data_IF_452092616510
#
_entry.id   IF_452092616510
#
_cell.length_a   1.000
_cell.length_b   1.000
_cell.length_c   1.000
_cell.angle_alpha   90.00
_cell.angle_beta   90.00
_cell.angle_gamma   90.00
#
_symmetry.space_group_name_H-M   'P 1'
#
loop_
_entity.id
_entity.type
_entity.pdbx_description
1 polymer ?
#
# COMPACT_ATOMS: atom_id res chain seq x y z
N UNK A 1 -30.00 58.18 2.16
CA UNK A 1 -29.17 58.46 2.82
C UNK A 1 -30.42 59.19 3.87
N UNK A 2 -30.95 58.77 4.81
CA UNK A 2 -31.63 59.09 6.09
C UNK A 2 -32.00 58.71 7.10
N UNK A 3 -31.77 58.74 8.33
CA UNK A 3 -31.59 58.42 9.98
C UNK A 3 -32.72 57.72 10.19
N UNK A 4 -32.50 56.64 11.12
CA UNK A 4 -33.02 56.16 12.85
C UNK A 4 -34.16 57.28 13.40
N UNK A 5 -34.82 56.02 13.42
CA UNK A 5 -35.52 55.69 15.41
C UNK A 5 -36.30 54.81 15.73
N UNK A 6 -36.11 54.05 16.13
CA UNK A 6 -36.99 53.63 17.67
C UNK A 6 -38.36 52.94 17.28
N UNK A 7 -39.05 51.92 17.97
CA UNK A 7 -39.85 51.87 18.73
C UNK A 7 -40.36 50.67 19.68
N UNK A 8 -40.86 51.28 20.70
CA UNK A 8 -40.66 50.57 22.29
C UNK A 8 -41.82 49.32 22.51
N UNK A 9 -41.62 48.69 23.21
CA UNK A 9 -41.36 47.73 24.52
C UNK A 9 -42.94 47.40 24.81
N UNK A 10 -43.86 46.26 24.51
CA UNK A 10 -45.38 46.31 24.88
C UNK A 10 -45.18 44.86 25.83
N UNK A 11 -44.80 45.03 27.07
CA UNK A 11 -44.83 43.62 27.96
C UNK A 11 -46.30 43.04 27.95
N UNK A 12 -46.37 41.82 28.00
CA UNK A 12 -47.66 40.46 28.54
C UNK A 12 -46.62 39.35 28.49
N UNK A 13 -46.18 39.05 29.56
CA UNK A 13 -45.96 38.65 30.65
C UNK A 13 -47.21 37.46 30.93
N UNK A 14 -46.52 36.27 31.00
CA UNK A 14 -47.03 34.77 31.65
C UNK A 14 -45.96 34.52 32.27
N UNK A 15 -45.45 34.25 33.48
CA UNK A 15 -45.90 33.51 35.00
C UNK A 15 -45.16 32.02 34.62
N UNK A 16 -44.29 32.12 35.18
CA UNK A 16 -43.60 30.96 35.90
C UNK A 16 -44.01 30.46 36.98
N UNK A 17 -44.10 29.37 37.29
CA UNK A 17 -44.06 28.20 38.39
C UNK A 17 -44.06 26.83 37.64
N UNK A 18 -42.66 25.81 38.15
CA UNK A 18 -43.17 24.63 39.08
C UNK A 18 -42.03 23.85 39.25
N UNK A 19 -41.03 24.00 40.05
CA UNK A 19 -40.48 23.17 40.44
C UNK A 19 -40.34 21.67 41.08
N UNK A 20 -39.81 20.21 40.57
CA UNK A 20 -39.83 19.09 41.92
C UNK A 20 -40.66 18.70 42.37
N UNK A 21 -41.33 17.35 42.13
CA UNK A 21 -40.58 16.45 43.32
C UNK A 21 -41.51 14.86 42.78
N UNK A 22 -41.17 13.59 41.90
CA UNK A 22 -41.03 12.85 42.46
C UNK A 22 -41.99 11.23 41.63
N UNK A 23 -41.71 10.61 40.85
CA UNK A 23 -41.85 9.30 40.90
C UNK A 23 -40.92 8.51 40.16
N UNK A 24 -40.27 7.26 40.31
CA UNK A 24 -40.23 6.29 39.31
C UNK A 24 -40.79 5.81 38.40
N UNK A 25 -40.31 5.61 37.16
CA UNK A 25 -41.23 4.44 36.33
C UNK A 25 -39.78 3.98 35.54
N UNK A 26 -39.24 2.86 35.67
CA UNK A 26 -38.35 2.23 35.06
C UNK A 26 -37.94 2.01 33.93
N UNK A 27 -37.49 2.53 32.89
CA UNK A 27 -36.60 2.26 31.38
C UNK A 27 -34.77 2.24 31.75
N UNK A 28 -34.60 0.91 32.11
CA UNK A 28 -33.25 1.10 31.78
C UNK A 28 -32.80 1.17 30.05
N UNK A 29 -32.15 2.56 30.25
CA UNK A 29 -31.86 2.93 28.45
C UNK A 29 -30.27 1.69 29.08
N UNK A 30 -30.12 1.18 28.50
CA UNK A 30 -28.80 0.12 28.04
C UNK A 30 -28.05 1.21 27.12
N UNK A 31 -27.22 2.10 28.22
CA UNK A 31 -25.93 2.84 27.90
C UNK A 31 -25.04 1.86 27.23
N UNK A 32 -25.71 1.73 25.63
CA UNK A 32 -24.51 1.21 24.58
C UNK A 32 -23.21 2.14 24.51
N UNK A 33 -22.08 1.71 25.41
CA UNK A 33 -21.04 2.55 25.52
C UNK A 33 -20.32 2.77 23.99
N UNK A 34 -20.85 3.45 23.48
CA UNK A 34 -20.10 3.99 21.97
C UNK A 34 -18.77 3.83 22.63
N UNK A 35 -18.54 2.65 21.67
CA UNK A 35 -16.81 2.05 21.72
C UNK A 35 -16.23 3.29 20.43
N UNK A 36 -15.69 4.60 21.40
CA UNK A 36 -14.45 5.80 20.35
C UNK A 36 -14.30 4.99 19.53
N UNK A 37 -14.10 5.36 18.13
CA UNK A 37 -13.66 4.77 16.94
C UNK A 37 -11.95 4.62 17.09
N UNK A 38 -11.39 4.06 17.40
CA UNK A 38 -10.15 3.48 17.26
C UNK A 38 -9.56 4.27 15.69
N UNK A 39 -8.68 5.36 15.76
CA UNK A 39 -7.93 5.73 14.79
C UNK A 39 -7.83 5.33 14.39
N UNK A 40 -8.10 4.77 12.52
CA UNK A 40 -8.48 3.79 11.40
C UNK A 40 -7.52 4.61 10.05
N UNK A 41 -6.70 5.85 10.10
CA UNK A 41 -6.38 6.85 9.11
C UNK A 41 -5.00 6.28 9.74
N UNK A 42 -3.90 5.78 8.86
CA UNK A 42 -2.40 6.11 9.03
C UNK A 42 -2.06 7.47 7.79
N UNK A 43 -1.47 8.17 8.42
CA UNK A 43 -0.59 9.38 7.52
C UNK A 43 0.73 8.81 7.65
N UNK A 44 1.16 8.16 6.60
CA UNK A 44 2.70 7.64 6.51
C UNK A 44 3.35 8.96 5.53
N UNK A 45 4.05 9.62 5.77
CA UNK A 45 5.26 10.41 5.21
C UNK A 45 6.28 9.90 4.87
N UNK A 46 6.64 10.27 3.45
CA UNK A 46 8.13 9.46 2.86
C UNK A 46 9.09 10.47 1.94
N UNK A 47 9.67 10.08 1.58
CA UNK A 47 10.82 11.14 0.96
C UNK A 47 10.74 11.72 -0.34
N UNK A 48 9.85 11.25 -1.34
CA UNK A 48 10.05 11.54 -2.80
C UNK A 48 8.66 11.55 -2.99
N UNK A 49 8.45 11.87 -4.41
CA UNK A 49 6.74 11.83 -5.51
C UNK A 49 7.08 10.09 -6.12
N UNK A 50 5.50 9.82 -5.95
CA UNK A 50 4.97 8.73 -6.91
C UNK A 50 4.66 9.10 -8.59
N UNK A 51 5.85 9.16 -9.07
CA UNK A 51 5.49 10.00 -10.88
C UNK A 51 4.51 8.94 -11.24
N UNK A 52 4.45 7.27 -10.96
CA UNK A 52 3.55 7.03 -11.84
C UNK A 52 2.49 6.17 -10.78
N UNK A 53 1.27 5.49 -11.07
CA UNK A 53 0.57 4.83 -10.47
C UNK A 53 0.42 3.28 -10.99
N UNK A 54 0.73 3.14 -12.03
CA UNK A 54 1.20 1.94 -12.72
C UNK A 54 2.94 0.84 -12.35
N UNK A 55 2.93 0.19 -11.60
CA UNK A 55 4.00 -0.17 -10.99
C UNK A 55 4.65 -0.83 -11.67
N UNK A 56 4.60 -1.29 -13.43
CA UNK A 56 4.93 -1.56 -14.35
C UNK A 56 6.47 -0.78 -14.96
N UNK A 57 5.19 0.98 -15.02
CA UNK A 57 6.19 2.07 -15.61
C UNK A 57 6.34 2.97 -14.59
N UNK A 58 6.59 2.68 -13.51
CA UNK A 58 7.15 3.47 -12.24
C UNK A 58 8.80 3.07 -12.19
N UNK A 59 9.63 4.14 -12.01
CA UNK A 59 10.96 3.94 -12.53
C UNK A 59 11.70 4.60 -10.90
N UNK A 60 11.17 4.88 -9.72
CA UNK A 60 11.58 5.12 -8.66
C UNK A 60 11.29 4.51 -7.78
N UNK A 61 11.36 4.02 -6.32
CA UNK A 61 11.16 3.26 -5.28
C UNK A 61 9.74 4.19 -4.60
N UNK A 62 10.10 5.47 -4.68
CA UNK A 62 8.39 6.15 -3.84
C UNK A 62 7.28 5.70 -4.64
N UNK A 63 7.12 5.62 -5.92
CA UNK A 63 5.90 4.77 -6.44
C UNK A 63 5.39 3.67 -6.05
N UNK A 64 6.45 2.71 -5.03
CA UNK A 64 6.71 1.53 -4.65
C UNK A 64 5.70 1.56 -3.47
N UNK A 65 5.95 2.60 -2.73
CA UNK A 65 5.16 2.65 -1.70
C UNK A 65 3.84 2.42 -1.54
N UNK A 66 3.27 3.06 -2.60
CA UNK A 66 1.86 3.43 -2.84
C UNK A 66 1.61 1.73 -3.44
N UNK A 67 2.01 1.32 -4.46
CA UNK A 67 1.58 0.51 -5.46
C UNK A 67 1.53 -0.74 -4.72
N UNK A 68 2.33 -1.11 -3.62
CA UNK A 68 2.12 -2.52 -3.27
C UNK A 68 1.19 -2.35 -2.59
N UNK A 69 0.41 -1.40 -1.93
CA UNK A 69 -0.49 -1.63 -1.20
C UNK A 69 -1.88 -1.78 -1.97
N UNK A 70 -1.81 -1.31 -2.97
CA UNK A 70 -3.22 -1.56 -3.72
C UNK A 70 -3.11 -2.67 -5.13
N UNK A 71 -1.36 -3.06 -5.64
CA UNK A 71 -1.56 -4.42 -6.36
C UNK A 71 -0.72 -5.34 -5.83
N UNK A 72 -1.52 -6.98 -6.45
CA UNK A 72 -0.46 -7.84 -5.75
C UNK A 72 -0.03 -8.52 -6.87
N UNK A 73 1.40 -9.32 -6.70
CA UNK A 73 1.67 -10.49 -7.66
C UNK A 73 1.41 -11.61 -7.25
N UNK A 74 1.55 -12.58 -8.40
CA UNK A 74 1.41 -13.69 -8.73
C UNK A 74 2.32 -15.05 -7.34
N UNK A 75 2.56 -14.51 -6.41
CA UNK A 75 3.86 -14.92 -5.91
C UNK A 75 4.40 -13.65 -5.06
N UNK A 76 4.49 -13.91 -3.39
CA UNK A 76 5.36 -12.95 -2.55
C UNK A 76 6.03 -13.12 -1.89
N UNK A 77 7.10 -12.32 -1.19
CA UNK A 77 8.05 -12.50 -0.22
C UNK A 77 7.29 -12.96 0.96
N UNK A 78 7.98 -13.71 2.09
CA UNK A 78 7.75 -13.72 3.50
C UNK A 78 8.01 -12.73 4.14
N UNK A 79 7.97 -12.16 5.62
CA UNK A 79 7.46 -11.20 5.89
C UNK A 79 9.47 -10.82 6.12
N UNK A 80 9.82 -11.82 5.83
CA UNK A 80 11.33 -11.77 6.31
C UNK A 80 11.88 -11.66 4.58
N UNK A 81 11.66 -11.23 3.51
CA UNK A 81 11.92 -11.21 2.09
C UNK A 81 12.89 -12.19 1.57
N UNK A 82 13.25 -13.31 2.34
CA UNK A 82 13.85 -14.18 1.56
C UNK A 82 12.94 -15.55 0.98
N UNK A 83 11.96 -15.86 1.69
CA UNK A 83 11.29 -16.94 1.22
C UNK A 83 10.40 -16.58 -0.31
N UNK A 84 9.93 -17.34 -1.41
CA UNK A 84 8.69 -16.76 -1.96
C UNK A 84 7.24 -17.73 -0.84
N UNK A 85 6.70 -16.93 -1.21
CA UNK A 85 5.21 -17.69 -0.50
C UNK A 85 4.07 -17.18 -1.31
N UNK A 86 2.82 -17.83 -1.21
CA UNK A 86 1.83 -17.51 -1.96
C UNK A 86 1.16 -15.89 -1.94
N UNK A 87 1.03 -15.85 -3.10
CA UNK A 87 0.29 -14.26 -3.87
C UNK A 87 -1.35 -14.79 -4.52
N UNK A 88 -1.13 -13.49 -5.46
CA UNK A 88 -2.38 -14.40 -6.34
C UNK A 88 -2.66 -15.64 -6.73
N UNK A 89 -1.42 -16.80 -6.81
CA UNK A 89 -1.32 -17.84 -7.14
C UNK A 89 -1.20 -18.47 -5.43
N UNK A 90 -2.29 -19.12 -5.44
CA UNK A 90 -1.84 -20.44 -4.23
C UNK A 90 -1.13 -21.51 -4.20
N UNK A 91 -0.85 -21.68 -5.15
CA UNK A 91 0.91 -22.79 -5.56
C UNK A 91 0.90 -22.68 -6.90
N UNK A 92 2.42 -23.54 -6.89
CA UNK A 92 3.05 -23.38 -7.93
C UNK A 92 3.75 -24.48 -8.36
N UNK A 93 3.51 -24.76 -9.53
CA UNK A 93 4.85 -25.94 -9.75
C UNK A 93 5.90 -25.74 -10.99
N UNK A 94 7.24 -25.97 -10.52
CA UNK A 94 8.11 -26.16 -11.61
C UNK A 94 8.34 -27.50 -12.42
N UNK A 95 8.81 -27.18 -13.99
CA UNK A 95 9.15 -28.45 -14.52
C UNK A 95 10.72 -29.18 -13.65
N UNK A 96 11.09 -30.13 -14.23
CA UNK A 96 12.42 -30.58 -13.49
C UNK A 96 13.35 -29.77 -14.50
N UNK A 97 13.38 -29.45 -15.74
CA UNK A 97 14.31 -28.61 -16.64
C UNK A 97 14.25 -27.20 -15.86
N UNK A 98 13.70 -26.80 -15.16
CA UNK A 98 12.87 -25.04 -14.61
C UNK A 98 12.19 -24.42 -16.02
N UNK A 99 11.74 -25.18 -16.95
CA UNK A 99 11.56 -24.11 -18.09
C UNK A 99 10.14 -24.00 -18.34
N UNK A 100 9.03 -24.91 -17.59
CA UNK A 100 7.97 -24.51 -17.31
C UNK A 100 7.18 -24.72 -16.39
N UNK A 101 6.66 -23.45 -15.43
CA UNK A 101 5.91 -22.84 -14.61
C UNK A 101 4.26 -22.76 -14.90
N UNK A 102 3.19 -23.69 -13.54
CA UNK A 102 2.24 -24.02 -13.64
C UNK A 102 2.15 -23.24 -12.42
N UNK A 103 1.22 -22.01 -12.22
CA UNK A 103 0.16 -21.33 -11.27
C UNK A 103 -0.96 -22.24 -11.19
N UNK A 104 -1.57 -22.25 -9.70
CA UNK A 104 -2.89 -22.23 -9.52
C UNK A 104 -3.58 -20.68 -8.68
N UNK A 105 -4.26 -20.56 -9.54
CA UNK A 105 -4.52 -18.91 -9.46
C UNK A 105 -5.82 -18.85 -8.20
N UNK A 106 -5.79 -17.98 -6.93
CA UNK A 106 -7.01 -17.91 -6.40
C UNK A 106 -8.40 -17.53 -6.89
N UNK A 107 -9.55 -18.16 -6.27
CA UNK A 107 -10.66 -17.51 -7.36
C UNK A 107 -11.67 -16.90 -6.82
N UNK A 108 -11.40 -16.45 -5.36
CA UNK A 108 -11.85 -15.28 -4.73
C UNK A 108 -11.98 -13.93 -4.83
N UNK A 109 -10.50 -13.75 -5.39
CA UNK A 109 -10.06 -12.69 -5.51
C UNK A 109 -10.92 -11.51 -6.44
N UNK A 110 -11.17 -10.62 -6.51
CA UNK A 110 -11.39 -9.18 -7.26
C UNK A 110 -10.68 -8.18 -7.57
N UNK A 111 -10.48 -7.53 -8.51
CA UNK A 111 -10.14 -6.38 -9.02
C UNK A 111 -11.16 -5.33 -7.97
N UNK A 112 -10.41 -4.31 -8.12
CA UNK A 112 -10.82 -2.65 -7.39
C UNK A 112 -11.85 -2.30 -8.07
N UNK A 113 -12.85 -2.67 -9.08
CA UNK A 113 -14.17 -2.16 -10.39
C UNK A 113 -14.58 -2.99 -10.27
N UNK A 114 -14.68 -4.09 -8.89
CA UNK A 114 -15.67 -5.15 -9.08
C UNK A 114 -14.80 -6.59 -9.77
N UNK A 115 -14.71 -6.75 -10.47
CA UNK A 115 -14.17 -7.97 -11.94
C UNK A 115 -13.70 -8.57 -11.06
N UNK A 116 -13.71 -10.04 -12.08
CA UNK A 116 -13.01 -10.80 -11.01
C UNK A 116 -11.62 -10.93 -11.66
N UNK A 117 -10.90 -11.57 -10.54
CA UNK A 117 -9.23 -11.96 -11.08
C UNK A 117 -9.07 -13.52 -11.89
N UNK A 118 -8.60 -13.47 -12.65
CA UNK A 118 -8.35 -15.06 -13.53
C UNK A 118 -7.25 -15.00 -13.84
N UNK A 119 -6.82 -15.74 -15.13
CA UNK A 119 -5.75 -16.34 -15.85
C UNK A 119 -5.67 -15.31 -17.29
N UNK A 120 -6.70 -14.93 -17.62
CA UNK A 120 -6.85 -13.68 -18.54
C UNK A 120 -6.10 -12.40 -18.34
N UNK A 121 -6.52 -12.26 -17.11
CA UNK A 121 -5.79 -10.85 -16.04
C UNK A 121 -4.01 -10.95 -16.43
N UNK A 122 -3.53 -11.90 -16.09
CA UNK A 122 -2.35 -12.59 -15.80
C UNK A 122 -1.84 -12.05 -17.29
N UNK A 123 -2.39 -13.23 -18.28
CA UNK A 123 -1.89 -13.37 -19.42
C UNK A 123 -1.47 -12.21 -20.16
N UNK A 124 -2.48 -10.84 -20.29
CA UNK A 124 -2.67 -9.69 -20.68
C UNK A 124 -1.56 -8.67 -20.03
N UNK A 125 -1.38 -8.89 -18.90
CA UNK A 125 -0.30 -8.22 -18.06
C UNK A 125 1.09 -8.81 -18.33
N UNK A 126 1.31 -10.01 -18.57
CA UNK A 126 2.40 -10.21 -19.54
C UNK A 126 2.55 -9.69 -20.75
N UNK A 127 1.46 -10.24 -21.31
CA UNK A 127 1.45 -9.64 -23.23
C UNK A 127 1.87 -8.26 -23.23
N UNK A 128 1.22 -7.36 -22.50
CA UNK A 128 1.93 -5.76 -22.44
C UNK A 128 3.25 -5.63 -22.13
N UNK A 129 3.65 -6.38 -21.48
CA UNK A 129 5.41 -6.02 -20.61
C UNK A 129 6.54 -6.97 -21.51
N UNK A 130 6.03 -8.00 -22.03
CA UNK A 130 7.04 -8.90 -23.60
C UNK A 130 6.70 -8.11 -24.65
N UNK A 131 6.03 -6.98 -24.59
CA UNK A 131 5.88 -6.64 -26.20
C UNK A 131 6.10 -4.60 -26.27
N UNK A 132 6.29 -4.65 -24.88
CA UNK A 132 6.75 -2.88 -25.01
C UNK A 132 8.08 -2.70 -24.93
N UNK A 133 9.02 -1.83 -24.58
CA UNK A 133 10.13 -1.33 -24.17
C UNK A 133 10.85 -0.86 -23.18
N UNK A 134 11.95 -0.46 -22.61
CA UNK A 134 12.79 -0.21 -21.97
C UNK A 134 12.41 1.16 -21.56
N UNK A 135 11.83 1.63 -22.32
CA UNK A 135 11.56 3.49 -22.08
C UNK A 135 9.58 3.25 -21.46
N UNK A 136 9.19 2.03 -21.85
CA UNK A 136 7.70 2.37 -21.02
C UNK A 136 8.11 1.20 -20.07
N UNK A 137 8.59 -0.18 -19.62
CA UNK A 137 8.82 -1.09 -18.73
C UNK A 137 10.25 -1.04 -18.74
N UNK A 138 10.45 -0.11 -18.06
CA UNK A 138 12.32 -0.07 -17.25
C UNK A 138 13.07 -1.51 -16.60
N UNK A 139 12.29 -1.90 -15.63
CA UNK A 139 12.55 -3.13 -15.42
C UNK A 139 12.28 -4.66 -15.38
N UNK A 140 11.73 -4.68 -16.67
CA UNK A 140 11.18 -5.93 -17.75
C UNK A 140 12.28 -6.32 -17.98
N UNK A 141 12.86 -5.47 -19.21
CA UNK A 141 14.19 -6.26 -19.87
C UNK A 141 15.41 -6.14 -18.79
N UNK A 142 15.37 -5.49 -17.76
CA UNK A 142 16.32 -6.24 -17.26
C UNK A 142 16.69 -7.56 -15.95
N UNK A 143 15.31 -7.65 -15.77
CA UNK A 143 14.80 -8.66 -14.93
C UNK A 143 14.70 -10.20 -15.62
N UNK A 144 14.14 -9.91 -17.25
CA UNK A 144 13.99 -11.09 -17.90
C UNK A 144 14.48 -11.16 -19.23
N UNK A 145 15.69 -10.26 -19.10
CA UNK A 145 17.10 -10.74 -20.35
C UNK A 145 16.51 -10.17 -21.89
N UNK A 146 15.64 -8.87 -21.67
CA UNK A 146 14.87 -8.47 -22.59
C UNK A 146 13.78 -8.31 -23.10
N UNK A 147 13.24 -7.87 -24.13
CA UNK A 147 11.84 -8.04 -24.76
C UNK A 147 11.61 -9.01 -25.77
N UNK A 148 10.49 -8.81 -26.18
CA UNK A 148 10.37 -10.52 -27.43
C UNK A 148 11.49 -10.29 -28.42
N UNK A 149 11.74 -9.42 -28.62
CA UNK A 149 12.48 -9.68 -30.05
C UNK A 149 14.14 -9.58 -29.67
N UNK A 150 14.41 -9.56 -28.28
CA UNK A 150 15.99 -9.36 -28.05
C UNK A 150 16.66 -10.97 -27.45
N UNK A 151 17.24 -11.50 -27.80
CA UNK A 151 18.22 -12.55 -28.23
C UNK A 151 18.27 -13.36 -26.61
N UNK A 152 18.67 -12.75 -25.68
CA UNK A 152 18.35 -13.26 -24.18
C UNK A 152 16.67 -12.93 -23.81
N UNK A 153 15.74 -12.84 -24.30
CA UNK A 153 14.71 -12.43 -23.66
C UNK A 153 13.84 -13.93 -22.94
N UNK A 154 13.72 -14.04 -21.54
CA UNK A 154 12.93 -15.43 -20.91
C UNK A 154 11.93 -15.93 -21.23
N UNK A 155 11.16 -15.15 -21.50
CA UNK A 155 9.44 -15.60 -21.20
C UNK A 155 9.27 -15.93 -22.48
N UNK A 156 9.16 -17.17 -22.94
CA UNK A 156 8.50 -17.45 -24.29
C UNK A 156 6.90 -17.39 -24.43
N UNK A 157 6.43 -17.92 -23.11
CA UNK A 157 4.64 -17.99 -24.05
C UNK A 157 3.82 -17.91 -22.34
N UNK A 158 3.00 -16.94 -22.41
CA UNK A 158 2.19 -17.32 -21.21
C UNK A 158 0.62 -17.61 -21.81
N UNK A 159 0.11 -18.29 -21.09
CA UNK A 159 -0.76 -19.24 -21.17
C UNK A 159 -2.02 -19.49 -20.22
N UNK A 160 -3.47 -19.65 -20.32
CA UNK A 160 -4.32 -19.59 -19.58
C UNK A 160 -4.82 -20.47 -19.97
N UNK A 161 -4.41 -22.28 -19.40
CA UNK A 161 -4.76 -23.22 -19.69
C UNK A 161 -6.34 -23.39 -18.79
N UNK A 162 -6.86 -22.98 -17.99
CA UNK A 162 -8.24 -22.45 -17.22
C UNK A 162 -8.14 -21.54 -16.70
N UNK A 163 -9.76 -20.40 -16.51
CA UNK A 163 -9.76 -19.47 -15.41
C UNK A 163 -8.80 -19.28 -14.38
N UNK A 164 -7.96 -20.54 -13.25
CA UNK A 164 -7.72 -20.61 -12.69
C UNK A 164 -6.03 -21.28 -12.73
N UNK A 165 -5.96 -21.30 -14.12
CA UNK A 165 -4.48 -22.13 -14.09
C UNK A 165 -3.31 -20.97 -15.37
N UNK A 166 -2.47 -20.64 -14.71
CA UNK A 166 -2.03 -20.28 -15.89
C UNK A 166 -0.38 -21.04 -16.17
N UNK A 167 -0.14 -21.14 -17.33
CA UNK A 167 1.31 -21.81 -17.19
C UNK A 167 2.39 -20.51 -17.96
N UNK A 168 3.46 -20.15 -17.70
CA UNK A 168 4.38 -19.88 -18.11
C UNK A 168 5.89 -20.82 -18.56
N UNK A 169 6.25 -20.41 -19.63
CA UNK A 169 7.65 -21.25 -20.10
C UNK A 169 8.26 -20.37 -20.45
N UNK A 170 9.79 -20.63 -20.43
CA UNK A 170 11.24 -19.88 -20.75
C UNK A 170 11.71 -20.39 -21.75
N UNK A 171 12.96 -19.42 -22.27
CA UNK A 171 13.49 -19.93 -23.19
C UNK A 171 14.28 -20.52 -22.34
N UNK A 172 14.87 -20.34 -21.26
CA UNK A 172 16.31 -21.09 -20.59
C UNK A 172 16.20 -20.68 -19.52
N UNK A 173 16.23 -21.74 -18.46
CA UNK A 173 15.87 -22.09 -16.86
C UNK A 173 16.99 -20.62 -16.23
N UNK A 174 15.81 -20.05 -15.53
CA UNK A 174 16.17 -18.81 -14.44
C UNK A 174 16.45 -19.23 -13.34
N UNK A 175 16.64 -19.03 -12.45
CA UNK A 175 16.76 -19.36 -10.78
C UNK A 175 16.06 -18.67 -10.04
N UNK A 176 16.10 -17.80 -10.32
CA UNK A 176 15.21 -16.17 -10.05
C UNK A 176 14.17 -16.01 -10.19
N UNK A 177 13.65 -16.62 -11.21
CA UNK A 177 12.45 -16.79 -11.89
C UNK A 177 11.12 -16.51 -11.09
N UNK A 178 11.12 -17.54 -9.95
CA UNK A 178 9.85 -16.85 -9.15
C UNK A 178 10.00 -15.67 -8.08
N UNK A 179 11.27 -15.34 -7.53
CA UNK A 179 11.99 -14.35 -6.78
C UNK A 179 11.50 -13.07 -7.75
N UNK A 180 11.87 -12.88 -9.10
CA UNK A 180 11.79 -12.14 -9.94
C UNK A 180 10.40 -11.66 -10.03
N UNK A 181 9.36 -12.60 -10.00
CA UNK A 181 7.58 -12.15 -9.92
C UNK A 181 6.98 -11.69 -8.48
N UNK A 182 8.24 -11.32 -7.42
CA UNK A 182 7.70 -10.76 -6.44
C UNK A 182 7.87 -9.66 -6.23
N UNK A 183 8.76 -8.82 -7.26
CA UNK A 183 9.02 -7.40 -7.72
C UNK A 183 7.22 -6.72 -7.98
N UNK A 184 7.33 -5.84 -7.76
CA UNK A 184 6.31 -4.42 -7.62
C UNK A 184 5.89 -4.52 -9.26
N UNK A 185 6.67 -4.38 -10.08
CA UNK A 185 6.95 -4.05 -11.54
C UNK A 185 5.77 -4.77 -12.34
N UNK A 186 6.11 -5.97 -11.41
CA UNK A 186 5.05 -7.75 -12.23
C UNK A 186 3.95 -7.62 -11.15
N UNK A 187 2.99 -6.68 -10.55
CA UNK A 187 2.23 -6.70 -10.37
C UNK A 187 0.97 -7.13 -11.13
N UNK A 188 -0.49 -7.76 -10.91
CA UNK A 188 -1.10 -7.72 -11.61
C UNK A 188 -2.42 -6.78 -11.90
N UNK A 189 -2.89 -5.75 -12.97
CA UNK A 189 -3.45 -4.56 -13.42
C UNK A 189 -4.83 -5.08 -14.13
N UNK A 190 -5.87 -4.88 -13.56
CA UNK A 190 -7.23 -4.78 -14.35
C UNK A 190 -7.26 -4.47 -15.60
N UNK A 191 -7.15 -5.93 -16.50
CA UNK A 191 -7.81 -5.80 -17.91
C UNK A 191 -8.52 -4.67 -18.14
N UNK A 192 -9.59 -4.14 -17.74
CA UNK A 192 -10.41 -2.60 -18.31
C UNK A 192 -9.75 -1.50 -18.25
N UNK A 193 -8.63 -1.42 -17.14
CA UNK A 193 -8.25 -0.42 -16.97
C UNK A 193 -6.73 -0.36 -18.15
N UNK A 194 -6.27 -1.33 -18.16
CA UNK A 194 -5.24 -1.61 -19.67
C UNK A 194 -5.67 -1.28 -21.28
N UNK A 195 -7.17 -1.66 -20.81
CA UNK A 195 -7.76 -1.61 -22.49
C UNK A 195 -7.94 -0.06 -22.51
N UNK A 196 -8.53 0.55 -21.36
CA UNK A 196 -8.76 2.14 -21.14
C UNK A 196 -7.39 3.00 -21.90
N UNK A 197 -6.50 2.30 -21.86
CA UNK A 197 -5.12 3.54 -21.98
C UNK A 197 -4.21 3.79 -20.97
N UNK A 198 -3.41 4.44 -21.18
CA UNK A 198 -2.38 4.65 -19.92
C UNK A 198 -2.65 6.48 -19.09
N UNK A 199 -3.33 6.63 -19.86
CA UNK A 199 -4.48 7.99 -19.38
C UNK A 199 -4.97 7.39 -17.93
N UNK A 200 -5.46 6.44 -18.38
CA UNK A 200 -6.78 6.13 -17.39
C UNK A 200 -5.96 5.26 -16.27
N UNK A 201 -4.91 4.83 -16.34
CA UNK A 201 -4.21 3.84 -15.32
C UNK A 201 -3.45 4.97 -14.53
N UNK A 202 -3.24 6.46 -14.90
CA UNK A 202 -2.81 7.22 -14.20
C UNK A 202 -3.70 7.72 -12.83
N UNK A 203 -4.65 8.46 -13.43
CA UNK A 203 -6.10 8.51 -13.07
C UNK A 203 -7.28 7.41 -12.54
N UNK A 204 -7.19 6.43 -12.47
CA UNK A 204 -7.92 5.62 -11.58
C UNK A 204 -7.02 3.90 -11.54
N UNK A 205 -5.86 4.03 -10.82
CA UNK A 205 -5.62 2.64 -10.51
C UNK A 205 -6.48 1.47 -10.15
N UNK A 206 -6.52 0.56 -10.89
CA UNK A 206 -7.16 -0.40 -10.29
C UNK A 206 -6.53 -1.82 -10.16
N UNK A 207 -5.98 -2.46 -8.97
CA UNK A 207 -5.28 -3.35 -8.44
C UNK A 207 -6.84 -4.73 -7.41
N UNK A 208 -5.78 -5.23 -7.44
CA UNK A 208 -6.53 -6.30 -5.87
C UNK A 208 -5.91 -6.44 -4.87
N UNK A 209 -5.44 -5.17 -4.15
CA UNK A 209 -4.87 -5.43 -3.65
C UNK A 209 -5.48 -4.96 -2.09
N UNK A 210 -5.67 -4.56 -0.90
CA UNK A 210 -6.09 -4.32 0.11
C UNK A 210 -6.77 -2.72 0.10
N UNK A 211 -6.00 -2.19 -0.52
CA UNK A 211 -6.18 -0.47 -0.74
C UNK A 211 -6.49 -0.45 -2.17
N UNK A 212 -7.43 0.19 -1.96
CA UNK A 212 -7.73 1.11 -3.61
C UNK A 212 -7.31 2.59 -3.45
N UNK A 213 -7.57 3.06 -4.69
CA UNK A 213 -7.36 4.80 -5.23
C UNK A 213 -8.47 5.57 -4.30
N UNK A 214 -7.89 5.98 -3.64
CA UNK A 214 -9.04 7.34 -3.71
C UNK A 214 -9.07 8.66 -4.17
N UNK A 215 -7.64 9.47 -3.69
CA UNK A 215 -7.74 10.15 -4.54
C UNK A 215 -6.54 11.19 -4.09
N UNK A 216 -5.87 11.86 -5.23
CA UNK A 216 -4.38 12.59 -4.71
C UNK A 216 -3.75 13.33 -5.85
N UNK A 217 -2.46 13.80 -5.52
CA UNK A 217 -1.50 14.27 -6.46
C UNK A 217 -0.28 13.68 -6.09
N UNK A 218 0.54 12.62 -7.06
CA UNK A 218 1.72 12.24 -6.52
C UNK A 218 2.94 13.11 -5.63
N UNK A 219 2.85 14.56 -6.11
CA UNK A 219 3.41 15.20 -5.48
C UNK A 219 3.28 16.16 -4.22
N UNK A 220 2.39 15.91 -3.65
CA UNK A 220 1.84 16.01 -2.55
C UNK A 220 1.33 15.44 -1.51
N UNK A 221 0.00 14.90 -1.78
CA UNK A 221 -0.15 13.71 -1.36
C UNK A 221 -0.96 12.34 -2.01
N UNK A 222 -1.21 11.18 -1.58
CA UNK A 222 -1.57 10.16 -2.60
C UNK A 222 -2.44 9.58 -1.03
N UNK A 223 -3.76 9.51 -0.95
CA UNK A 223 -4.45 8.70 -0.28
C UNK A 223 -5.51 7.57 -0.74
N UNK A 224 -4.69 6.58 -0.23
CA UNK A 224 -5.81 5.36 -0.54
C UNK A 224 -6.76 4.62 0.54
N UNK A 225 -8.02 3.88 0.04
CA UNK A 225 -9.12 3.50 1.02
C UNK A 225 -8.94 2.57 1.00
N UNK A 226 -9.79 1.38 1.92
CA UNK A 226 -9.96 0.44 2.22
C UNK A 226 -10.63 -0.20 1.03
N UNK A 227 -10.15 -1.54 0.56
CA UNK A 227 -11.05 -2.26 -0.48
C UNK A 227 -12.14 -3.14 0.54
N UNK A 228 -13.16 -3.06 0.30
CA UNK A 228 -14.21 -3.70 1.52
C UNK A 228 -14.28 -5.38 0.96
N UNK A 229 -14.01 -5.94 -0.36
CA UNK A 229 -14.44 -6.63 -0.89
C UNK A 229 -12.45 -7.90 -1.10
N UNK A 230 -11.54 -7.04 -0.81
CA UNK A 230 -10.74 -7.80 -0.30
C UNK A 230 -10.61 -9.03 0.53
N UNK A 231 -10.08 -10.33 -0.54
CA UNK A 231 -9.85 -11.58 -1.03
C UNK A 231 -9.21 -12.26 1.28
N UNK A 232 -8.35 -11.48 1.73
CA UNK A 232 -8.03 -11.75 2.74
C UNK A 232 -9.29 -11.11 4.21
N UNK A 233 -9.78 -12.12 4.58
CA UNK A 233 -10.69 -11.84 5.20
C UNK A 233 -10.10 -10.72 6.39
N UNK A 234 -11.30 -9.84 6.98
CA UNK A 234 -10.80 -8.98 8.41
C UNK A 234 -9.20 -8.20 7.93
N UNK A 235 -8.67 -8.03 6.51
CA UNK A 235 -8.12 -6.98 6.21
C UNK A 235 -8.37 -5.80 5.53
N UNK A 236 -8.12 -5.07 5.04
CA UNK A 236 -6.60 -4.27 5.71
C UNK A 236 -7.32 -3.52 6.95
N UNK A 237 -6.86 -3.23 8.68
CA UNK A 237 -7.38 -3.31 9.61
C UNK A 237 -7.56 -1.87 9.73
N UNK A 238 -6.94 -0.96 8.69
CA UNK A 238 -6.79 0.81 8.63
C UNK A 238 -8.03 0.96 7.51
N UNK A 239 -8.81 1.95 7.69
CA UNK A 239 -9.60 2.41 6.83
C UNK A 239 -9.20 3.00 5.81
N UNK A 240 -8.01 3.75 5.87
CA UNK A 240 -7.45 4.67 4.78
C UNK A 240 -6.27 5.19 5.30
N UNK A 241 -5.18 4.98 4.42
CA UNK A 241 -3.51 5.66 4.35
C UNK A 241 -3.48 6.90 3.50
N UNK A 242 -2.88 7.56 4.13
CA UNK A 242 -2.12 9.06 3.70
C UNK A 242 -0.98 8.94 3.07
N UNK A 243 -0.20 8.88 2.28
CA UNK A 243 1.31 9.09 1.74
C UNK A 243 1.10 10.52 1.63
N UNK A 244 1.90 11.04 2.57
CA UNK A 244 2.39 12.57 2.16
C UNK A 244 4.00 12.48 1.42
N UNK A 245 4.13 13.47 0.43
CA UNK A 245 5.69 13.90 0.48
C UNK A 245 5.82 14.78 1.40
N UNK A 246 6.96 13.92 2.02
CA UNK A 246 8.15 15.64 2.54
C UNK A 246 9.49 15.20 2.37
N UNK A 247 10.59 15.96 1.38
CA UNK A 247 11.51 15.27 0.69
C UNK A 247 12.38 15.43 1.86
N UNK A 248 12.20 16.21 2.74
CA UNK A 248 13.20 17.20 4.00
C UNK A 248 13.18 16.47 5.17
N UNK A 249 14.40 15.31 5.32
CA UNK A 249 14.51 14.56 6.51
C UNK A 249 13.73 15.22 7.80
N UNK A 250 14.64 16.36 8.08
CA UNK A 250 14.27 17.03 9.47
C UNK A 250 12.73 17.37 9.24
N UNK A 251 12.61 17.66 8.09
CA UNK A 251 11.12 18.34 8.45
C UNK A 251 10.47 17.45 8.38
N UNK A 252 9.99 15.98 7.96
CA UNK A 252 9.76 14.78 8.26
C UNK A 252 9.53 14.33 9.45
N UNK A 253 10.64 14.15 9.82
CA UNK A 253 10.73 13.99 11.70
C UNK A 253 10.69 15.11 12.82
N UNK A 254 10.34 16.25 12.08
CA UNK A 254 9.62 17.65 12.99
C UNK A 254 8.13 17.40 12.63
N UNK A 255 7.19 17.10 11.47
CA UNK A 255 6.44 16.57 11.46
C UNK A 255 5.45 14.87 12.55
N UNK A 256 6.64 14.31 12.33
CA UNK A 256 6.54 12.74 13.26
C UNK A 256 6.18 13.57 14.60
N UNK A 257 6.97 14.72 15.27
CA UNK A 257 6.84 14.75 16.59
C UNK A 257 5.94 15.86 16.91
N UNK A 258 5.28 16.28 15.61
CA UNK A 258 4.28 17.32 15.70
C UNK A 258 3.41 16.41 16.11
N UNK A 259 3.34 15.28 15.53
CA UNK A 259 2.11 14.40 15.19
C UNK A 259 0.84 14.86 14.19
N UNK A 260 2.01 15.38 13.01
CA UNK A 260 0.82 15.68 11.34
C UNK A 260 1.27 14.24 10.50
N UNK A 261 2.13 13.75 10.95
CA UNK A 261 2.01 12.17 10.48
C UNK A 261 2.41 11.23 11.39
N UNK A 262 2.29 10.04 11.31
CA UNK A 262 2.15 9.00 12.35
C UNK A 262 3.47 7.66 11.94
N UNK A 263 4.05 7.95 10.76
CA UNK A 263 5.19 6.85 10.07
C UNK A 263 5.60 8.07 9.23
N UNK A 264 7.40 7.81 9.71
CA UNK A 264 8.12 8.43 8.78
C UNK A 264 9.14 7.37 8.53
N UNK A 265 9.54 7.53 7.07
CA UNK A 265 10.81 6.97 6.69
C UNK A 265 11.94 7.72 6.87
N UNK A 266 13.27 7.12 6.53
CA UNK A 266 14.71 8.05 6.46
C UNK A 266 14.55 9.08 7.42
N UNK A 267 14.79 8.67 8.47
CA UNK A 267 15.24 9.32 10.08
C UNK A 267 16.62 9.31 9.77
N UNK A 268 17.26 10.75 10.17
CA UNK A 268 18.63 10.55 9.89
C UNK A 268 19.19 9.54 10.93
N UNK A 269 20.39 9.00 10.87
CA UNK A 269 20.73 8.30 11.64
C UNK A 269 21.45 8.87 13.16
N UNK A 270 22.09 10.21 12.96
CA UNK A 270 21.62 11.20 14.49
C UNK A 270 20.78 11.49 15.03
N UNK A 271 19.71 11.56 14.20
CA UNK A 271 18.22 12.08 14.88
C UNK A 271 17.41 10.57 16.07
N UNK A 272 18.41 9.51 15.71
CA UNK A 272 17.61 7.86 16.25
C UNK A 272 17.66 8.19 17.97
N UNK A 273 18.23 8.84 18.52
CA UNK A 273 18.13 8.81 19.94
C UNK A 273 17.00 10.08 20.43
N UNK A 274 16.89 10.91 19.21
CA UNK A 274 15.56 11.93 19.46
C UNK A 274 14.16 11.41 19.25
N UNK A 275 13.95 10.10 18.51
CA UNK A 275 12.66 9.33 18.26
C UNK A 275 12.67 8.40 19.84
N UNK A 276 13.54 7.84 19.89
CA UNK A 276 13.95 6.64 20.92
C UNK A 276 13.25 7.30 22.25
N UNK A 277 14.16 8.57 22.58
CA UNK A 277 13.95 9.45 23.88
C UNK A 277 12.27 10.22 24.37
N UNK A 278 11.38 10.45 23.03
CA UNK A 278 10.27 10.66 22.82
C UNK A 278 9.20 9.70 23.31
N UNK A 279 8.33 10.17 24.39
CA UNK A 279 7.45 9.27 25.16
C UNK A 279 6.49 9.14 24.41
N UNK A 280 6.18 9.33 22.70
CA UNK A 280 4.84 9.34 21.66
C UNK A 280 5.29 8.72 20.94
N UNK A 281 6.62 8.10 20.47
CA UNK A 281 7.38 7.80 19.38
C UNK A 281 8.07 6.62 19.65
N UNK A 282 8.34 5.83 18.63
CA UNK A 282 8.44 4.56 19.14
C UNK A 282 9.64 4.21 17.46
N UNK A 283 10.98 3.67 17.48
CA UNK A 283 11.64 4.18 16.77
C UNK A 283 11.79 2.46 15.88
N UNK A 284 11.99 2.22 14.66
CA UNK A 284 11.59 0.95 13.73
C UNK A 284 12.86 0.87 13.03
N UNK A 285 13.64 -0.61 13.27
CA UNK A 285 15.05 -0.44 12.30
C UNK A 285 14.16 -1.88 11.35
N UNK A 286 14.50 -1.46 10.02
CA UNK A 286 14.54 -2.00 9.01
C UNK A 286 15.65 -3.39 8.42
N UNK A 287 14.99 -4.46 8.93
CA UNK A 287 15.97 -5.58 8.27
C UNK A 287 16.25 -5.69 7.26
N UNK A 288 18.07 -5.65 7.06
CA UNK A 288 18.94 -5.93 5.94
C UNK A 288 18.93 -7.19 5.00
N UNK A 289 18.59 -6.63 3.59
CA UNK A 289 18.64 -8.01 2.94
C UNK A 289 20.88 -8.47 2.88
N UNK A 290 20.44 -9.56 3.41
CA UNK A 290 22.48 -9.71 3.25
C UNK A 290 22.89 -9.95 1.93
N UNK A 291 22.13 -10.55 0.86
CA UNK A 291 22.74 -10.37 -0.29
C UNK A 291 23.09 -9.43 -1.19
N UNK A 292 23.08 -8.21 -0.82
CA UNK A 292 23.25 -6.83 -1.49
C UNK A 292 24.81 -6.39 -1.24
N UNK A 293 25.77 -6.93 -0.09
CA UNK A 293 27.20 -6.91 0.58
C UNK A 293 28.23 -7.04 -0.12
N UNK A 294 28.24 -8.01 -0.96
CA UNK A 294 29.55 -7.78 -1.90
C UNK A 294 29.91 -7.51 -3.24
N UNK A 295 28.85 -7.42 -3.90
CA UNK A 295 28.86 -6.72 -5.39
C UNK A 295 28.01 -5.82 -6.01
N UNK A 296 27.60 -4.74 -4.64
CA UNK A 296 27.21 -3.37 -5.86
C UNK A 296 28.19 -1.95 -5.53
N UNK A 297 28.81 -1.46 -6.31
CA UNK A 297 29.47 -0.34 -6.53
C UNK A 297 28.43 0.69 -6.41
N UNK A 298 27.86 1.09 -5.58
CA UNK A 298 27.12 2.74 -5.09
C UNK A 298 25.91 2.78 -4.09
N UNK A 299 25.88 1.65 -3.06
CA UNK A 299 25.15 1.97 -1.42
C UNK A 299 26.02 2.44 -0.44
N UNK A 300 25.65 3.61 0.07
CA UNK A 300 25.77 3.81 1.05
C UNK A 300 26.56 2.69 2.20
N UNK A 301 27.55 3.02 3.07
CA UNK A 301 27.74 2.09 3.99
C UNK A 301 26.87 1.77 4.98
N UNK A 302 27.37 0.35 5.19
CA UNK A 302 26.24 -0.58 6.54
C UNK A 302 26.23 0.16 7.78
N UNK A 303 25.85 1.59 7.67
CA UNK A 303 25.20 2.57 8.80
C UNK A 303 24.19 3.05 7.94
N UNK A 304 23.96 2.91 6.64
CA UNK A 304 23.17 3.33 5.48
C UNK A 304 21.19 2.60 6.12
N UNK A 305 21.02 1.47 7.18
CA UNK A 305 19.69 0.99 7.26
C UNK A 305 18.87 2.09 7.04
N UNK A 306 17.75 2.37 6.21
CA UNK A 306 16.72 3.46 6.10
C UNK A 306 16.00 3.01 7.67
N UNK A 307 16.45 4.45 8.74
CA UNK A 307 15.58 4.47 9.97
C UNK A 307 14.24 4.56 9.33
N UNK A 308 13.14 4.43 10.29
CA UNK A 308 12.41 4.36 10.37
C UNK A 308 11.57 5.05 11.91
N UNK A 309 10.70 5.81 11.81
CA UNK A 309 10.05 6.73 13.20
C UNK A 309 8.49 6.14 13.13
N UNK A 310 7.67 6.26 14.04
CA UNK A 310 6.45 5.72 14.20
C UNK A 310 5.73 6.28 15.66
N UNK A 311 4.84 6.74 15.65
CA UNK A 311 3.90 6.80 17.18
C UNK A 311 3.67 5.68 17.59
N UNK A 312 3.60 5.62 18.82
CA UNK A 312 4.00 4.52 19.41
C UNK A 312 2.78 3.55 19.45
N UNK A 313 1.86 4.35 19.12
CA UNK A 313 0.16 3.84 18.83
C UNK A 313 -0.13 2.85 17.58
N UNK A 314 1.52 3.09 16.81
CA UNK A 314 1.02 2.17 15.62
C UNK A 314 1.76 0.64 15.74
N UNK A 315 0.94 -0.29 15.46
CA UNK A 315 1.12 -1.54 16.02
C UNK A 315 1.19 -2.45 14.17
N UNK A 316 1.64 -3.41 14.52
CA UNK A 316 1.42 -4.78 13.25
C UNK A 316 2.39 -4.08 12.24
N UNK A 317 2.96 -3.05 12.20
CA UNK A 317 4.32 -2.60 11.13
C UNK A 317 5.38 -3.26 11.27
N UNK A 318 5.46 -4.34 10.37
CA UNK A 318 6.71 -4.83 10.11
C UNK A 318 7.22 -4.23 8.92
N UNK A 319 8.31 -3.28 8.92
CA UNK A 319 9.36 -3.29 7.62
C UNK A 319 9.76 -3.97 6.57
N UNK A 320 9.59 -3.72 5.47
CA UNK A 320 10.01 -4.95 4.41
C UNK A 320 11.30 -4.66 4.09
N UNK A 321 12.31 -5.72 4.15
CA UNK A 321 13.92 -5.40 3.74
C UNK A 321 13.93 -4.78 2.26
N UNK A 322 12.77 -4.95 1.22
CA UNK A 322 13.06 -4.82 0.22
C UNK A 322 12.41 -3.08 -0.19
N UNK A 323 12.19 -2.35 1.02
CA UNK A 323 11.78 -1.08 1.41
C UNK A 323 10.30 -0.49 1.33
N UNK A 324 9.73 -1.73 0.42
CA UNK A 324 8.11 -1.46 0.35
C UNK A 324 7.55 -1.71 1.61
N UNK A 325 6.70 -1.23 2.61
CA UNK A 325 5.95 -2.06 3.35
C UNK A 325 4.75 -1.93 3.02
N UNK A 326 4.15 -3.35 3.54
CA UNK A 326 2.64 -3.94 3.15
C UNK A 326 2.25 -3.26 4.54
N UNK A 327 0.80 -2.22 4.39
CA UNK A 327 0.00 -1.52 5.65
C UNK A 327 -0.99 -2.63 5.61
N UNK A 328 -1.47 -3.73 5.04
CA UNK A 328 -2.35 -4.73 5.66
C UNK A 328 -3.17 -4.57 6.62
N UNK A 329 -1.78 -5.66 7.91
CA UNK A 329 -2.08 -5.84 9.07
C UNK A 329 -1.70 -4.54 9.95
N UNK A 330 -1.63 -3.50 9.68
CA UNK A 330 -1.71 -2.39 10.24
C UNK A 330 -2.26 -1.89 11.11
N UNK A 331 -2.30 -1.24 12.20
CA UNK A 331 -3.04 -0.75 13.37
C UNK A 331 -3.04 0.29 14.18
N UNK A 332 -3.94 0.74 14.95
CA UNK A 332 -3.42 1.82 15.76
C UNK A 332 -3.99 0.94 17.30
N UNK A 333 -3.64 1.29 17.98
CA UNK A 333 -4.15 1.00 19.90
C UNK A 333 -4.33 2.67 20.25
N UNK A 334 -5.26 2.90 20.16
CA UNK A 334 -5.12 4.27 20.83
C UNK A 334 -5.08 4.16 22.42
N UNK A 335 -4.15 5.52 22.93
CA UNK A 335 -4.59 5.29 24.74
C UNK A 335 -6.00 5.54 25.46
N UNK A 336 -6.52 4.14 26.11
CA UNK A 336 -7.77 4.42 26.83
C UNK A 336 -7.73 5.61 27.66
N UNK A 337 -8.31 6.64 27.14
CA UNK A 337 -8.82 7.91 27.95
C UNK A 337 -9.48 7.27 29.34
N UNK A 338 -8.73 7.31 30.57
CA UNK A 338 -8.97 7.45 31.28
C UNK A 338 -10.38 8.18 32.37
#
# INVERSE_FOLDING_TARGET
MGKIKSWPLALILIVALATMLGACSSSEVDDEIVQESAKKILVYGHSGNSESLDPALAKEGDSFHVSVNMYETLVDLDEQGATVVPGLAEKWESSDDGLTHTFKLRKDVKFHDGTDFNADAVVKNFERWINGNAEEFPYYGSVFGGFKEDENHLIESVVADSDDTVTIKLNHPQASFLKNLTMSPFSIVSMPVLEAGEEQLENIPVGTGPFRFGEGNPNEAITVVRFEDYWQEGLPKLDKVIFKSIPNNTARLNALIAGDIDLADSINPTDRMKVADDADLQFIERPLIDTLYEDAPSIPDADSTPLLGATKYLLDFLPQPTGFDRLSKVKFELPIEE
#
